data_IF_729603987921
#
_entry.id   IF_729603987921
#
_cell.length_a   1.000
_cell.length_b   1.000
_cell.length_c   1.000
_cell.angle_alpha   90.00
_cell.angle_beta   90.00
_cell.angle_gamma   90.00
#
_symmetry.space_group_name_H-M   'P 1'
#
loop_
_entity.id
_entity.type
_entity.pdbx_description
1 polymer ?
#
# COMPACT_ATOMS: atom_id res chain seq x y z
N UNK A 1 -24.19 24.75 59.82
CA UNK A 1 -24.65 23.56 58.37
C UNK A 1 -23.97 23.57 57.55
N UNK A 2 -23.15 23.14 57.33
CA UNK A 2 -21.59 23.51 56.11
C UNK A 2 -22.28 22.02 54.99
N UNK A 3 -22.76 22.53 53.51
CA UNK A 3 -23.00 21.60 52.66
C UNK A 3 -21.57 22.14 52.01
N UNK A 4 -21.08 20.26 51.70
CA UNK A 4 -19.68 19.73 51.21
C UNK A 4 -20.98 19.54 49.91
N UNK A 5 -19.97 20.57 48.90
CA UNK A 5 -20.18 20.43 47.31
C UNK A 5 -19.05 19.46 46.99
N UNK A 6 -19.69 18.02 46.84
CA UNK A 6 -18.98 16.64 46.19
C UNK A 6 -18.85 17.42 44.51
N UNK A 7 -17.30 17.78 44.00
CA UNK A 7 -17.63 17.80 42.54
C UNK A 7 -16.91 16.53 42.23
N UNK A 8 -18.13 16.01 41.18
CA UNK A 8 -17.61 14.79 40.62
C UNK A 8 -17.16 15.09 39.23
N UNK A 9 -15.54 15.01 39.25
CA UNK A 9 -14.97 15.47 38.22
C UNK A 9 -15.23 14.41 37.12
N UNK A 10 -15.72 14.06 35.96
CA UNK A 10 -15.59 13.29 34.91
C UNK A 10 -14.52 13.47 34.23
N UNK A 11 -13.78 12.21 34.25
CA UNK A 11 -12.45 12.27 33.97
C UNK A 11 -13.23 11.58 32.35
N UNK A 12 -13.11 12.62 30.99
CA UNK A 12 -13.29 12.10 29.75
C UNK A 12 -12.29 11.25 29.19
N UNK A 13 -12.01 10.03 29.54
CA UNK A 13 -10.75 9.06 29.01
C UNK A 13 -11.48 9.11 27.61
N UNK A 14 -10.63 10.51 26.68
CA UNK A 14 -10.60 10.25 25.38
C UNK A 14 -9.78 8.81 24.72
N UNK A 15 -10.62 7.63 24.65
CA UNK A 15 -10.14 6.61 23.82
C UNK A 15 -9.85 6.73 22.38
N UNK A 16 -8.46 7.00 22.42
CA UNK A 16 -7.92 6.90 21.15
C UNK A 16 -7.63 5.55 20.70
N UNK A 17 -9.25 5.56 19.43
CA UNK A 17 -9.43 4.34 18.63
C UNK A 17 -8.08 4.46 18.04
N UNK A 18 -7.19 3.14 18.14
CA UNK A 18 -6.52 2.51 17.09
C UNK A 18 -7.16 2.35 15.85
N UNK A 19 -6.67 2.90 14.59
CA UNK A 19 -7.53 2.50 13.66
C UNK A 19 -6.68 1.15 13.40
N UNK A 20 -7.21 0.39 13.03
CA UNK A 20 -6.80 -1.09 12.18
C UNK A 20 -6.68 -0.98 10.68
N UNK A 21 -4.99 -1.33 10.47
CA UNK A 21 -5.02 -1.20 9.28
C UNK A 21 -5.61 -2.45 8.68
N UNK A 22 -6.22 -2.05 6.99
CA UNK A 22 -6.71 -2.61 6.12
C UNK A 22 -6.31 -2.79 5.06
N UNK A 23 -5.50 -3.59 4.82
CA UNK A 23 -4.70 -3.97 3.67
C UNK A 23 -5.55 -3.64 2.75
N UNK A 24 -4.59 -2.78 1.68
CA UNK A 24 -5.75 -2.86 0.17
C UNK A 24 -6.13 -4.72 -0.29
N UNK A 25 -7.49 -4.33 -0.42
CA UNK A 25 -7.96 -6.11 -1.58
C UNK A 25 -7.19 -6.31 -2.63
N UNK A 26 -7.08 -7.36 -2.55
CA UNK A 26 -6.63 -8.22 -3.72
C UNK A 26 -7.43 -9.52 -4.44
N UNK A 27 -7.18 -9.24 -5.90
CA UNK A 27 -7.66 -10.57 -6.24
C UNK A 27 -6.85 -11.66 -7.11
N UNK A 28 -7.19 -12.50 -6.28
CA UNK A 28 -6.87 -14.38 -6.44
C UNK A 28 -7.78 -15.25 -5.45
N UNK A 29 -8.06 -15.82 -6.54
CA UNK A 29 -8.91 -17.07 -5.55
C UNK A 29 -8.73 -18.30 -5.22
N UNK A 30 -7.08 -18.54 -5.43
CA UNK A 30 -6.11 -19.53 -4.71
C UNK A 30 -5.16 -18.72 -3.65
N UNK A 31 -5.61 -19.47 -2.66
CA UNK A 31 -4.93 -19.28 -0.96
C UNK A 31 -3.43 -19.09 -1.28
N UNK A 32 -2.90 -20.09 -1.98
CA UNK A 32 -1.37 -20.83 -1.73
C UNK A 32 -0.53 -19.80 -2.62
N UNK A 33 -1.28 -18.83 -3.52
CA UNK A 33 -0.42 -18.26 -4.49
C UNK A 33 -0.70 -16.45 -3.58
N UNK A 34 -1.67 -16.39 -3.00
CA UNK A 34 -2.60 -15.13 -1.72
C UNK A 34 -1.39 -15.61 -0.54
N UNK A 35 -0.49 -16.57 -0.37
CA UNK A 35 0.19 -16.44 0.99
C UNK A 35 1.63 -16.34 0.30
N UNK A 36 2.19 -16.68 -0.60
CA UNK A 36 3.41 -16.17 -1.40
C UNK A 36 3.46 -15.04 -1.50
N UNK A 37 2.41 -14.57 -2.00
CA UNK A 37 2.34 -13.17 -2.00
C UNK A 37 2.25 -12.21 -1.19
N UNK A 38 2.07 -12.34 -0.10
CA UNK A 38 2.07 -11.45 1.34
C UNK A 38 3.44 -12.51 2.18
N UNK A 39 3.67 -13.58 1.99
CA UNK A 39 5.48 -13.68 2.28
C UNK A 39 6.91 -12.85 1.45
N UNK A 40 6.18 -12.45 -0.27
CA UNK A 40 6.72 -12.23 -0.56
C UNK A 40 7.14 -10.27 -0.02
N UNK A 41 5.73 -10.11 -0.20
CA UNK A 41 5.98 -8.54 0.84
C UNK A 41 6.84 -8.22 1.87
N UNK A 42 7.00 -9.17 2.86
CA UNK A 42 7.32 -9.50 4.37
C UNK A 42 8.84 -9.47 3.97
N UNK A 43 9.01 -10.13 2.91
CA UNK A 43 10.44 -10.42 2.79
C UNK A 43 11.25 -8.90 2.06
N UNK A 44 10.04 -8.38 1.61
CA UNK A 44 10.93 -6.81 0.82
C UNK A 44 11.18 -6.16 2.10
N UNK A 45 9.90 -6.24 2.55
CA UNK A 45 10.24 -5.09 3.43
C UNK A 45 10.91 -5.24 4.77
N UNK A 46 11.95 -6.71 5.28
CA UNK A 46 13.29 -7.19 5.55
C UNK A 46 14.02 -6.86 4.57
N UNK A 47 13.89 -6.47 3.57
CA UNK A 47 15.11 -5.99 2.71
C UNK A 47 15.69 -8.00 1.96
N UNK A 48 14.98 -8.76 2.16
CA UNK A 48 15.44 -9.79 1.78
C UNK A 48 15.01 -10.41 0.50
N UNK A 49 15.26 -9.09 -0.47
CA UNK A 49 14.83 -9.09 -2.16
C UNK A 49 15.40 -10.61 -2.67
N UNK A 50 16.25 -10.91 -2.52
CA UNK A 50 16.00 -12.36 -2.94
C UNK A 50 15.32 -13.61 -3.07
N UNK A 51 15.11 -13.58 -1.58
CA UNK A 51 13.67 -14.06 -1.10
C UNK A 51 12.02 -13.78 -1.75
N UNK A 52 12.03 -12.18 -1.25
CA UNK A 52 10.89 -11.71 -1.71
C UNK A 52 10.69 -11.91 -3.35
N UNK A 53 11.47 -11.69 -4.45
CA UNK A 53 11.41 -11.91 -5.66
C UNK A 53 11.02 -13.76 -5.89
N UNK A 54 11.69 -14.61 -5.16
CA UNK A 54 11.07 -16.16 -5.36
C UNK A 54 9.92 -16.45 -4.77
N UNK A 55 9.53 -15.36 -3.82
CA UNK A 55 8.13 -15.26 -3.24
C UNK A 55 7.39 -15.16 -4.63
N UNK A 56 7.34 -13.75 -4.52
CA UNK A 56 6.99 -13.58 -5.47
C UNK A 56 6.31 -14.53 -7.50
N UNK A 57 7.67 -14.87 -7.54
CA UNK A 57 7.58 -16.00 -8.81
C UNK A 57 6.65 -17.24 -8.45
N UNK A 58 6.68 -17.81 -7.12
CA UNK A 58 5.69 -18.40 -6.48
C UNK A 58 4.09 -18.40 -6.57
N UNK A 59 4.12 -17.36 -6.20
CA UNK A 59 2.44 -16.46 -6.59
C UNK A 59 2.21 -17.00 -8.10
N UNK A 60 3.12 -16.31 -8.80
CA UNK A 60 2.60 -16.43 -9.96
C UNK A 60 2.64 -17.64 -11.36
N UNK A 61 3.45 -18.95 -10.17
CA UNK A 61 3.31 -19.65 -10.82
C UNK A 61 2.21 -20.44 -10.74
N UNK A 62 1.67 -20.48 -9.46
CA UNK A 62 0.19 -20.98 -9.35
C UNK A 62 -1.23 -19.91 -10.08
N UNK A 63 -0.90 -18.63 -9.88
CA UNK A 63 -1.89 -17.70 -10.31
C UNK A 63 -1.21 -16.55 -11.54
N UNK A 64 -0.69 -17.40 -12.70
CA UNK A 64 0.06 -16.07 -13.33
C UNK A 64 -1.07 -15.13 -14.02
N UNK A 65 -2.30 -14.76 -13.24
CA UNK A 65 -3.49 -13.34 -13.50
C UNK A 65 -3.02 -12.91 -12.44
N UNK A 66 -3.22 -13.35 -11.29
CA UNK A 66 -2.72 -12.70 -10.04
C UNK A 66 -2.18 -11.44 -10.19
N UNK A 67 -3.06 -10.26 -10.22
CA UNK A 67 -2.79 -8.74 -11.07
C UNK A 67 -1.56 -7.77 -9.60
N UNK A 68 -1.85 -8.02 -8.59
CA UNK A 68 -0.36 -7.32 -7.86
C UNK A 68 0.79 -8.07 -7.79
N UNK A 69 0.39 -9.09 -7.61
CA UNK A 69 1.99 -10.07 -7.62
C UNK A 69 2.59 -10.19 -9.27
N UNK A 70 1.70 -10.00 -10.65
CA UNK A 70 2.65 -9.14 -11.52
C UNK A 70 2.67 -7.69 -11.40
N UNK A 71 2.47 -7.12 -10.75
CA UNK A 71 2.41 -5.58 -10.93
C UNK A 71 3.75 -5.02 -9.63
N UNK A 72 3.79 -6.21 -8.36
CA UNK A 72 5.22 -5.74 -7.64
C UNK A 72 6.21 -7.10 -7.81
N UNK A 73 5.88 -7.98 -8.73
CA UNK A 73 6.73 -9.41 -8.90
C UNK A 73 7.96 -8.93 -9.88
N UNK A 74 8.97 -9.48 -10.00
CA UNK A 74 10.51 -8.95 -10.54
C UNK A 74 11.32 -10.42 -11.26
N UNK A 75 12.55 -9.85 -11.85
CA UNK A 75 13.37 -11.04 -12.07
C UNK A 75 14.54 -10.24 -12.52
N UNK A 76 15.45 -10.85 -12.73
CA UNK A 76 16.80 -10.31 -13.23
C UNK A 76 16.28 -10.54 -14.76
N UNK A 77 15.69 -10.65 -15.18
CA UNK A 77 15.36 -10.03 -16.92
C UNK A 77 13.96 -9.36 -16.96
N UNK A 78 15.07 -8.11 -17.85
CA UNK A 78 13.54 -6.88 -17.85
C UNK A 78 12.65 -7.03 -18.76
N UNK A 79 12.65 -8.35 -19.99
CA UNK A 79 11.50 -8.58 -21.41
C UNK A 79 10.39 -9.33 -19.70
N UNK A 80 11.06 -10.28 -19.60
CA UNK A 80 9.81 -11.13 -17.89
C UNK A 80 9.17 -9.89 -16.99
N UNK A 81 10.06 -8.70 -16.86
CA UNK A 81 9.21 -7.55 -15.85
C UNK A 81 8.34 -6.77 -16.54
N UNK A 82 8.37 -7.14 -17.66
CA UNK A 82 7.67 -6.13 -18.45
C UNK A 82 6.74 -6.69 -19.53
N UNK A 83 6.35 -8.27 -19.18
CA UNK A 83 5.72 -8.72 -19.79
C UNK A 83 4.36 -9.28 -17.93
N UNK A 84 5.19 -9.21 -16.80
CA UNK A 84 4.28 -9.07 -15.75
C UNK A 84 3.14 -8.01 -15.53
N UNK A 85 4.19 -6.94 -15.98
CA UNK A 85 3.47 -5.37 -15.86
C UNK A 85 2.61 -5.78 -16.86
N UNK A 86 2.54 -6.24 -18.29
CA UNK A 86 1.50 -6.08 -19.32
C UNK A 86 0.24 -7.15 -18.97
N UNK A 87 0.77 -8.65 -18.22
CA UNK A 87 0.00 -9.25 -17.78
C UNK A 87 -1.23 -8.73 -16.77
N UNK A 88 -0.35 -7.65 -15.75
CA UNK A 88 -1.30 -6.81 -14.87
C UNK A 88 -2.20 -5.95 -15.37
N UNK A 89 -1.95 -5.12 -16.12
CA UNK A 89 -2.67 -4.31 -17.07
C UNK A 89 -4.13 -5.16 -17.86
N UNK A 90 -3.00 -6.35 -18.72
CA UNK A 90 -4.64 -6.99 -19.49
C UNK A 90 -5.62 -7.41 -18.45
N UNK A 91 -5.35 -7.58 -16.81
CA UNK A 91 -6.52 -8.33 -16.00
C UNK A 91 -7.05 -7.04 -15.40
N UNK A 92 -6.58 -5.97 -14.66
CA UNK A 92 -6.76 -5.20 -14.58
C UNK A 92 -8.79 -4.73 -14.37
N UNK A 93 -9.29 -4.93 -15.36
CA UNK A 93 -10.99 -4.73 -15.47
C UNK A 93 -11.63 -6.58 -14.44
N UNK A 94 -10.68 -6.54 -14.39
CA UNK A 94 -11.19 -8.33 -13.24
C UNK A 94 -11.01 -8.08 -11.93
N UNK A 95 -10.27 -7.41 -11.61
CA UNK A 95 -9.34 -6.90 -10.11
C UNK A 95 -10.43 -6.24 -9.60
N UNK A 96 -9.66 -6.12 -8.29
CA UNK A 96 -9.98 -5.04 -7.02
C UNK A 96 -10.11 -3.85 -8.02
N UNK A 97 -11.04 -2.80 -7.05
CA UNK A 97 -10.70 -1.34 -7.72
C UNK A 97 -9.45 -0.69 -6.90
N UNK A 98 -9.11 -0.90 -5.86
CA UNK A 98 -7.65 -0.92 -5.77
C UNK A 98 -6.39 -1.17 -6.34
N UNK A 99 -6.64 -2.47 -6.97
CA UNK A 99 -5.82 -3.03 -7.95
C UNK A 99 -6.02 -2.17 -9.38
N UNK A 100 -7.00 -2.22 -9.76
CA UNK A 100 -6.73 -1.58 -10.96
C UNK A 100 -6.39 0.20 -10.93
N UNK A 101 -6.75 0.31 -9.80
CA UNK A 101 -6.25 2.15 -9.62
C UNK A 101 -4.29 1.70 -9.35
N UNK A 102 -3.99 1.09 -8.87
CA UNK A 102 -2.41 0.82 -8.85
C UNK A 102 -1.61 0.38 -10.13
N UNK A 103 -2.93 -0.07 -10.92
CA UNK A 103 -2.35 -0.73 -12.25
C UNK A 103 -2.48 0.81 -13.24
N UNK A 104 -3.32 1.47 -12.88
CA UNK A 104 -3.47 2.63 -13.76
C UNK A 104 -2.38 3.81 -13.47
N UNK A 105 -2.02 3.80 -12.06
CA UNK A 105 -0.69 4.64 -11.56
C UNK A 105 0.29 4.16 -12.16
N UNK A 106 0.81 3.08 -12.53
CA UNK A 106 1.72 2.66 -13.07
C UNK A 106 1.74 2.98 -14.57
N UNK A 107 0.48 2.46 -15.05
CA UNK A 107 0.35 3.24 -16.41
C UNK A 107 0.58 4.28 -16.92
N UNK A 108 -0.01 5.28 -15.71
CA UNK A 108 0.09 6.90 -15.92
C UNK A 108 1.45 7.25 -15.52
N UNK A 109 2.73 6.44 -14.73
CA UNK A 109 3.90 6.23 -14.42
C UNK A 109 4.38 6.29 -15.93
N UNK A 110 4.51 5.61 -16.74
CA UNK A 110 4.82 5.28 -18.12
C UNK A 110 5.25 6.20 -19.30
N UNK A 111 3.79 6.77 -18.84
CA UNK A 111 3.37 7.91 -20.01
C UNK A 111 3.54 9.22 -18.99
N UNK A 112 4.56 9.08 -18.79
CA UNK A 112 5.10 10.50 -18.00
C UNK A 112 3.60 11.43 -17.57
N UNK A 113 2.67 11.04 -16.90
CA UNK A 113 1.13 11.44 -16.50
C UNK A 113 1.61 11.90 -15.13
N UNK A 114 2.38 12.30 -14.34
CA UNK A 114 2.43 12.07 -13.00
C UNK A 114 1.48 13.23 -12.31
N UNK A 115 0.37 13.91 -13.04
CA UNK A 115 -0.72 14.48 -11.99
C UNK A 115 -1.57 13.50 -11.97
N UNK A 116 -1.94 12.71 -13.00
CA UNK A 116 -2.77 11.81 -12.96
C UNK A 116 -2.53 10.62 -12.07
N UNK A 117 -1.14 10.39 -11.79
CA UNK A 117 -0.87 9.84 -11.04
C UNK A 117 -1.05 9.88 -9.58
N UNK A 118 -0.76 11.18 -9.17
CA UNK A 118 -1.46 11.83 -8.17
C UNK A 118 -2.81 11.83 -7.79
N UNK A 119 -3.43 12.10 -8.23
CA UNK A 119 -4.94 12.11 -8.67
C UNK A 119 -5.66 10.68 -8.02
N UNK A 120 -4.93 9.20 -8.65
CA UNK A 120 -4.93 8.48 -8.51
C UNK A 120 -4.82 8.28 -7.39
N UNK A 121 -3.47 8.56 -6.72
CA UNK A 121 -3.21 8.34 -5.13
C UNK A 121 -4.03 8.56 -4.34
N UNK A 122 -4.67 9.75 -4.44
CA UNK A 122 -5.78 10.50 -3.76
C UNK A 122 -7.30 9.57 -4.03
N UNK A 123 -7.53 9.42 -5.31
CA UNK A 123 -8.54 8.48 -4.92
C UNK A 123 -8.48 6.87 -4.04
N UNK A 124 -6.93 6.40 -4.46
CA UNK A 124 -7.17 5.18 -3.36
C UNK A 124 -7.21 5.70 -1.83
N UNK A 125 -6.88 6.56 -1.49
CA UNK A 125 -6.71 7.08 0.04
C UNK A 125 -8.20 7.60 0.68
N UNK A 126 -8.98 8.21 -0.66
CA UNK A 126 -10.46 8.29 -0.26
C UNK A 126 -11.34 6.90 -0.16
N UNK A 127 -10.75 6.34 -1.11
CA UNK A 127 -11.38 5.21 -0.94
C UNK A 127 -11.30 3.43 0.05
N UNK A 128 -9.56 3.89 0.29
CA UNK A 128 -9.22 3.12 1.43
C UNK A 128 -8.96 3.95 2.68
N UNK A 129 -9.29 4.49 3.61
CA UNK A 129 -8.89 5.32 4.45
C UNK A 129 -8.17 4.73 5.44
N UNK A 130 -8.08 3.73 6.11
CA UNK A 130 -7.97 3.34 6.60
C UNK A 130 -6.48 1.61 6.36
N UNK A 131 -6.37 2.16 5.00
CA UNK A 131 -4.70 1.40 4.48
C UNK A 131 -3.72 1.94 4.99
N UNK A 132 -3.03 1.99 5.44
CA UNK A 132 -1.38 2.23 5.41
C UNK A 132 -0.74 2.53 4.19
N UNK A 133 -0.71 1.37 3.14
CA UNK A 133 -0.36 1.31 2.19
C UNK A 133 -0.82 2.34 0.68
N UNK A 134 -2.32 2.77 1.20
CA UNK A 134 -2.77 3.68 0.54
C UNK A 134 -2.06 5.40 0.57
N UNK A 135 -1.70 5.42 2.36
CA UNK A 135 -1.01 6.82 2.23
C UNK A 135 0.59 6.88 1.80
N UNK A 136 1.40 5.16 2.01
CA UNK A 136 2.56 4.90 1.23
C UNK A 136 2.78 5.71 -0.31
N UNK A 137 1.73 5.33 -1.09
CA UNK A 137 1.53 5.41 -2.44
C UNK A 137 1.35 7.18 -2.08
N UNK A 138 0.45 7.72 -1.92
CA UNK A 138 0.49 9.25 -1.90
C UNK A 138 1.44 9.85 -1.42
N UNK A 139 2.14 9.17 0.06
CA UNK A 139 3.75 10.04 -0.08
C UNK A 139 4.03 10.16 -0.96
N UNK A 140 4.31 9.25 -1.89
CA UNK A 140 5.31 8.98 -3.10
C UNK A 140 5.01 9.53 -4.06
N UNK A 141 3.59 10.01 -4.22
CA UNK A 141 3.55 10.54 -5.77
C UNK A 141 3.53 12.35 -5.45
N UNK A 142 2.96 12.53 -4.05
CA UNK A 142 3.84 14.11 -3.40
C UNK A 142 5.09 14.07 -3.53
N UNK A 143 6.28 13.27 -3.12
CA UNK A 143 7.66 13.66 -2.93
C UNK A 143 8.13 13.71 -4.34
N UNK A 144 7.11 12.82 -5.69
CA UNK A 144 8.21 12.93 -6.99
C UNK A 144 7.28 14.33 -7.71
N UNK A 145 6.61 14.84 -6.54
CA UNK A 145 5.77 16.44 -7.02
C UNK A 145 7.10 17.67 -5.95
N UNK A 146 7.32 16.93 -5.52
CA UNK A 146 8.40 17.92 -4.59
C UNK A 146 7.27 18.72 -3.72
N UNK A 147 6.73 18.02 -2.96
CA UNK A 147 4.96 18.51 -2.14
C UNK A 147 5.64 17.69 -1.02
N UNK A 148 6.94 17.95 -0.31
CA UNK A 148 7.75 17.62 1.06
C UNK A 148 7.40 17.62 2.37
N UNK A 149 6.62 18.52 2.47
CA UNK A 149 5.09 18.59 3.80
C UNK A 149 4.38 17.71 3.33
N UNK A 150 3.46 18.13 2.77
CA UNK A 150 2.64 16.92 2.32
C UNK A 150 2.62 15.47 2.06
N UNK A 151 3.82 14.97 1.45
CA UNK A 151 4.65 13.83 1.53
C UNK A 151 4.90 13.14 3.27
N UNK A 152 5.17 13.96 3.82
CA UNK A 152 5.67 13.75 5.20
C UNK A 152 4.39 13.21 6.32
N UNK A 153 3.65 14.35 6.00
CA UNK A 153 1.92 14.25 6.53
C UNK A 153 1.45 12.55 6.28
N UNK A 154 1.66 12.24 5.18
CA UNK A 154 1.04 10.98 4.19
C UNK A 154 1.91 9.95 5.18
N UNK A 155 3.38 9.91 5.21
CA UNK A 155 3.83 8.52 5.74
C UNK A 155 3.05 8.84 7.55
N UNK A 156 3.29 9.91 7.57
CA UNK A 156 3.07 9.69 9.54
C UNK A 156 1.72 9.03 9.60
N UNK A 157 0.67 9.26 8.38
CA UNK A 157 -0.26 8.73 8.74
C UNK A 157 -0.50 7.47 8.36
N UNK A 158 0.14 6.79 7.87
CA UNK A 158 0.50 5.49 7.36
C UNK A 158 1.24 4.90 8.38
N UNK A 159 1.98 5.46 9.14
CA UNK A 159 2.58 4.66 10.75
C UNK A 159 1.88 5.04 11.47
N UNK A 160 0.97 6.49 11.88
CA UNK A 160 -0.33 6.05 12.52
C UNK A 160 -1.27 4.91 12.28
N UNK A 161 -1.77 4.56 11.78
CA UNK A 161 -2.03 3.45 11.05
C UNK A 161 -1.66 1.80 11.00
N UNK A 162 -0.78 2.10 10.73
CA UNK A 162 0.14 0.65 10.55
C UNK A 162 1.56 0.95 11.29
N UNK A 163 2.24 1.14 13.03
CA UNK A 163 3.58 1.36 13.20
C UNK A 163 4.80 0.91 12.81
N UNK A 164 4.03 -0.41 12.08
CA UNK A 164 5.36 -1.52 11.44
C UNK A 164 5.35 -1.28 9.96
N UNK A 165 4.64 -0.71 9.25
CA UNK A 165 5.15 -0.08 8.15
C UNK A 165 6.25 0.28 7.28
N UNK A 166 7.27 -0.33 7.43
CA UNK A 166 8.71 -0.15 6.56
C UNK A 166 8.94 0.80 5.49
N UNK A 167 7.70 0.32 4.66
CA UNK A 167 8.28 1.89 3.32
C UNK A 167 7.61 2.78 3.92
N UNK A 168 6.97 3.30 4.86
CA UNK A 168 6.65 4.26 5.58
C UNK A 168 7.75 5.32 6.19
N UNK A 169 8.32 4.25 7.21
CA UNK A 169 9.54 4.36 8.23
C UNK A 169 10.99 4.74 6.82
N UNK A 170 10.69 3.41 5.83
CA UNK A 170 12.28 3.88 4.97
C UNK A 170 12.09 5.01 4.26
N UNK A 171 10.47 5.66 3.56
CA UNK A 171 10.18 7.09 3.28
C UNK A 171 11.02 8.26 3.78
N UNK A 172 10.78 8.50 5.21
CA UNK A 172 10.93 9.14 5.96
C UNK A 172 11.92 9.55 6.41
N UNK A 173 13.30 8.46 6.43
CA UNK A 173 14.60 8.27 6.65
C UNK A 173 15.66 8.99 4.96
N UNK A 174 14.92 9.17 4.24
CA UNK A 174 15.50 9.54 2.99
C UNK A 174 15.37 11.45 3.16
#
# INVERSE_FOLDING_TARGET
>A
MFKKLLFIGTLLISACTKVEDVPLPVTTSNETALNFYKQALVHVSQGEWPEGRESFQSALRIDPNFVMANLYGWTNDPVQNRKYRETAAANKDKASEAERIMVEMWQAGREGKSDKRLELAKELVEKYPSSSEAYVELGNMLREKYNFDESIKSYEKAIEINPDSYDAWQALAQ
#
